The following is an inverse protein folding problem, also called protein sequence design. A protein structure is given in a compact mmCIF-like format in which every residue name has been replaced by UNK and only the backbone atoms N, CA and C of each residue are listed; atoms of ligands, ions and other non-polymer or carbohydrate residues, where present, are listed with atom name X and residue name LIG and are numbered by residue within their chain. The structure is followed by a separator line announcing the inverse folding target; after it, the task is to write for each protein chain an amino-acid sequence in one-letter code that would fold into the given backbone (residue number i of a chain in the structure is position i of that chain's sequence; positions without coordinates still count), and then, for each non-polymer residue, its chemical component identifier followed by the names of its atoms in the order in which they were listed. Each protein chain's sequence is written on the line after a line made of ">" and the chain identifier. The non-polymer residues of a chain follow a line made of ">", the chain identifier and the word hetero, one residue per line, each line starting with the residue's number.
data_IF_599588917319
#
_entry.id   IF_599588917319
#
_cell.length_a   1.000
_cell.length_b   1.000
_cell.length_c   1.000
_cell.angle_alpha   90.00
_cell.angle_beta   90.00
_cell.angle_gamma   90.00
#
_symmetry.space_group_name_H-M   'P 1'
#
loop_
_entity.id
_entity.type
_entity.pdbx_description
1 polymer ?
#
# COMPACT_ATOMS: atom_id res chain seq x y z
N UNK A 1 -9.32 -9.88 -9.50
CA UNK A 1 -8.64 -8.58 -9.62
C UNK A 1 -9.11 -8.77 -11.25
N UNK A 2 -9.11 -7.14 -11.82
CA UNK A 2 -8.68 -6.68 -13.32
C UNK A 2 -8.76 -5.68 -13.46
N UNK A 3 -8.76 -4.82 -14.59
CA UNK A 3 -8.49 -3.46 -14.66
C UNK A 3 -9.19 -3.45 -16.37
N UNK A 4 -9.26 -1.97 -16.56
CA UNK A 4 -10.26 -1.78 -17.75
C UNK A 4 -9.43 -2.16 -18.51
N UNK A 5 -8.15 -1.97 -18.77
CA UNK A 5 -7.05 -2.66 -19.33
C UNK A 5 -6.68 -3.77 -19.89
N UNK A 6 -7.16 -4.75 -19.07
CA UNK A 6 -7.03 -5.82 -19.30
C UNK A 6 -8.43 -6.54 -19.58
N UNK A 7 -9.17 -5.94 -20.17
CA UNK A 7 -10.63 -6.41 -20.29
C UNK A 7 -11.41 -6.84 -19.15
N UNK A 8 -11.56 -6.04 -17.96
CA UNK A 8 -12.11 -6.71 -16.90
C UNK A 8 -11.28 -7.58 -15.60
N UNK A 9 -12.02 -8.62 -15.21
CA UNK A 9 -11.35 -9.49 -14.89
C UNK A 9 -10.63 -10.71 -15.13
N UNK A 10 -9.00 -10.52 -14.73
CA UNK A 10 -8.13 -11.51 -14.84
C UNK A 10 -7.30 -12.80 -14.21
N UNK A 11 -7.74 -12.38 -12.76
CA UNK A 11 -7.10 -13.07 -11.65
C UNK A 11 -8.01 -13.70 -10.41
N UNK A 12 -8.57 -14.68 -10.32
CA UNK A 12 -9.69 -15.01 -9.52
C UNK A 12 -8.86 -16.02 -8.00
N UNK A 13 -9.82 -15.61 -7.03
CA UNK A 13 -9.47 -16.61 -5.81
C UNK A 13 -10.05 -17.89 -5.83
N UNK A 14 -9.55 -18.71 -6.65
CA UNK A 14 -10.44 -20.27 -6.75
C UNK A 14 -9.84 -20.87 -5.24
N UNK A 15 -11.32 -21.51 -5.16
CA UNK A 15 -11.07 -22.15 -3.66
C UNK A 15 -9.93 -23.43 -4.16
N UNK A 16 -9.53 -24.03 -2.70
CA UNK A 16 -8.35 -24.84 -2.96
C UNK A 16 -9.63 -25.73 -1.90
N UNK A 17 -9.36 -27.49 -1.70
CA UNK A 17 -10.50 -28.38 -1.17
C UNK A 17 -9.16 -28.90 0.00
N UNK A 18 -8.09 -28.55 -0.03
CA UNK A 18 -6.96 -28.57 1.01
C UNK A 18 -7.35 -27.54 2.58
N UNK A 19 -8.45 -26.47 2.05
CA UNK A 19 -8.42 -25.32 2.93
C UNK A 19 -9.83 -25.67 3.74
N UNK A 20 -10.50 -26.86 2.98
CA UNK A 20 -11.76 -26.72 4.14
C UNK A 20 -11.70 -27.47 5.31
N UNK A 21 -10.24 -27.94 5.83
CA UNK A 21 -9.94 -28.16 6.74
C UNK A 21 -8.99 -27.43 7.86
N UNK A 22 -8.72 -26.41 7.61
CA UNK A 22 -8.21 -25.08 7.99
C UNK A 22 -9.52 -24.24 9.23
N UNK A 23 -8.92 -23.49 10.22
CA UNK A 23 -9.70 -22.63 10.96
C UNK A 23 -9.99 -21.80 10.07
N UNK A 24 -11.35 -20.98 10.37
CA UNK A 24 -12.32 -20.12 10.15
C UNK A 24 -11.37 -18.83 9.66
N UNK A 25 -10.60 -18.16 10.58
CA UNK A 25 -9.39 -16.98 10.28
C UNK A 25 -8.57 -17.50 9.16
N UNK A 26 -7.88 -18.16 8.99
CA UNK A 26 -7.29 -18.85 8.12
C UNK A 26 -7.71 -18.83 6.57
N UNK A 27 -8.71 -19.49 6.78
CA UNK A 27 -9.43 -19.72 5.41
C UNK A 27 -9.91 -18.01 4.84
N UNK A 28 -10.84 -17.24 5.91
CA UNK A 28 -10.99 -16.30 5.09
C UNK A 28 -9.53 -15.27 4.78
N UNK A 29 -8.51 -15.39 5.51
CA UNK A 29 -7.17 -14.98 5.32
C UNK A 29 -6.95 -15.01 3.96
N UNK A 30 -6.81 -16.81 2.85
CA UNK A 30 -6.78 -17.71 2.14
C UNK A 30 -7.48 -17.07 0.44
N UNK A 31 -8.69 -17.02 1.41
CA UNK A 31 -9.60 -16.31 0.35
C UNK A 31 -9.43 -15.18 -0.14
N UNK A 32 -9.17 -14.01 1.07
CA UNK A 32 -9.00 -12.86 0.66
C UNK A 32 -7.93 -12.49 -0.48
N UNK A 33 -7.04 -13.10 -0.44
CA UNK A 33 -5.91 -13.03 -2.05
C UNK A 33 -6.82 -12.76 -3.06
N UNK A 34 -6.16 -12.37 -3.96
CA UNK A 34 -6.50 -12.16 -5.29
C UNK A 34 -6.86 -13.20 -6.41
N UNK A 35 -5.59 -14.43 -6.21
CA UNK A 35 -5.62 -15.35 -6.65
C UNK A 35 -4.93 -15.18 -7.61
N UNK A 36 -5.50 -16.70 -8.48
CA UNK A 36 -4.64 -17.12 -9.71
C UNK A 36 -5.06 -16.61 -11.01
N UNK A 37 -4.28 -16.68 -12.15
CA UNK A 37 -4.61 -16.01 -13.42
C UNK A 37 -6.11 -16.97 -14.18
N UNK A 38 -6.56 -16.17 -14.76
CA UNK A 38 -7.45 -17.32 -15.29
C UNK A 38 -6.67 -17.91 -16.61
N UNK A 39 -7.61 -19.06 -16.86
CA UNK A 39 -6.85 -20.15 -17.86
C UNK A 39 -6.78 -19.80 -19.38
N UNK A 40 -7.20 -18.84 -19.56
CA UNK A 40 -7.74 -18.45 -20.92
C UNK A 40 -7.11 -16.82 -21.77
N UNK A 41 -6.35 -16.21 -20.62
CA UNK A 41 -6.11 -14.78 -21.40
C UNK A 41 -4.99 -14.17 -20.66
N UNK A 42 -4.17 -14.60 -19.77
CA UNK A 42 -3.51 -13.40 -19.04
C UNK A 42 -2.64 -14.59 -18.26
N UNK A 43 -1.06 -14.65 -18.59
CA UNK A 43 -0.10 -15.15 -17.99
C UNK A 43 0.34 -13.31 -16.14
N UNK A 44 0.59 -14.03 -15.72
CA UNK A 44 0.62 -13.13 -14.32
C UNK A 44 1.42 -13.09 -13.86
N UNK A 45 2.14 -12.07 -13.08
CA UNK A 45 3.42 -12.60 -12.32
C UNK A 45 3.86 -10.99 -12.23
N UNK A 46 4.94 -11.41 -10.97
CA UNK A 46 5.21 -9.96 -10.07
C UNK A 46 6.60 -9.59 -10.16
N UNK A 47 7.09 -8.63 -11.03
CA UNK A 47 8.51 -8.13 -11.00
C UNK A 47 9.01 -7.15 -10.29
N UNK A 48 10.08 -7.72 -9.90
CA UNK A 48 11.49 -6.39 -9.19
C UNK A 48 11.09 -5.00 -10.32
N UNK A 49 10.81 -4.20 -9.51
CA UNK A 49 10.78 -2.68 -10.21
C UNK A 49 12.20 -1.99 -10.84
N UNK A 50 13.08 -2.66 -10.08
CA UNK A 50 14.83 -2.17 -10.34
C UNK A 50 15.20 -2.99 -11.48
N UNK A 51 15.08 -4.35 -11.25
CA UNK A 51 15.48 -5.86 -12.37
C UNK A 51 14.60 -5.66 -13.68
N UNK A 52 13.46 -5.87 -13.33
CA UNK A 52 12.33 -6.39 -14.18
C UNK A 52 12.43 -7.84 -14.23
N UNK A 53 12.60 -8.15 -12.99
CA UNK A 53 13.24 -9.89 -13.20
C UNK A 53 11.91 -10.58 -11.88
N UNK A 54 11.84 -11.52 -11.82
CA UNK A 54 10.37 -12.22 -11.09
C UNK A 54 11.20 -12.05 -9.83
N UNK A 55 10.21 -11.51 -8.79
CA UNK A 55 10.60 -11.82 -7.73
C UNK A 55 10.22 -13.20 -6.85
N UNK A 56 10.87 -13.43 -5.93
CA UNK A 56 10.44 -14.78 -4.98
C UNK A 56 9.21 -15.16 -4.70
N UNK A 57 8.67 -16.41 -5.03
CA UNK A 57 7.46 -16.51 -4.69
C UNK A 57 7.16 -16.81 -3.09
N UNK A 58 7.78 -16.15 -2.34
CA UNK A 58 7.67 -16.54 -0.18
C UNK A 58 6.34 -15.72 -0.02
N UNK A 59 5.71 -15.46 -0.65
CA UNK A 59 4.30 -14.08 0.12
C UNK A 59 4.60 -13.09 1.05
N UNK A 60 6.51 -12.73 0.58
CA UNK A 60 6.93 -11.22 1.22
C UNK A 60 7.88 -10.38 0.33
N UNK A 61 8.43 -10.89 -0.56
CA UNK A 61 8.77 -9.91 -1.34
C UNK A 61 8.10 -9.78 -2.58
N UNK A 62 8.07 -8.10 -2.46
CA UNK A 62 7.36 -6.85 -3.16
C UNK A 62 7.85 -6.93 -4.52
N UNK A 63 6.52 -6.67 -5.34
CA UNK A 63 7.27 -5.88 -6.58
C UNK A 63 6.20 -5.36 -7.54
N UNK A 64 6.28 -5.06 -9.06
CA UNK A 64 4.94 -4.54 -9.73
C UNK A 64 4.40 -5.96 -10.66
N UNK A 65 2.94 -6.08 -10.07
CA UNK A 65 1.86 -7.03 -10.50
C UNK A 65 2.16 -6.37 -12.20
N UNK A 66 2.07 -7.96 -13.25
CA UNK A 66 2.59 -7.40 -14.93
C UNK A 66 1.45 -8.51 -15.24
N UNK A 67 1.06 -8.17 -16.14
CA UNK A 67 0.38 -9.28 -17.03
C UNK A 67 0.54 -9.28 -18.58
N UNK A 68 0.41 -10.64 -18.97
CA UNK A 68 0.86 -10.42 -20.51
C UNK A 68 -0.30 -11.95 -21.08
N UNK A 69 -0.88 -11.44 -22.23
CA UNK A 69 -1.95 -11.83 -22.84
C UNK A 69 -3.44 -11.35 -23.70
N UNK A 70 -3.83 -12.00 -24.54
CA UNK A 70 -4.59 -11.94 -25.31
C UNK A 70 -6.01 -11.05 -25.09
N UNK A 71 -6.04 -10.35 -23.51
CA UNK A 71 -7.06 -9.24 -22.94
C UNK A 71 -6.49 -8.53 -22.92
N UNK A 72 -4.80 -8.01 -22.86
CA UNK A 72 -4.56 -6.43 -22.28
C UNK A 72 -4.71 -5.89 -23.68
N UNK A 73 -5.07 -4.61 -23.48
CA UNK A 73 -5.47 -3.57 -24.28
C UNK A 73 -4.39 -3.08 -25.35
N UNK A 74 -4.76 -3.12 -26.43
CA UNK A 74 -4.00 -2.39 -27.73
C UNK A 74 -2.91 -1.28 -27.51
N UNK A 75 -3.24 -0.58 -26.16
CA UNK A 75 -2.96 0.93 -25.80
C UNK A 75 -3.86 2.46 -25.45
N UNK A 76 -3.14 3.07 -24.71
CA UNK A 76 -4.12 4.71 -24.73
C UNK A 76 -4.63 5.40 -25.88
N UNK A 77 -5.75 5.76 -26.03
CA UNK A 77 -6.15 6.44 -27.50
C UNK A 77 -5.37 7.61 -27.37
N UNK A 78 -4.64 7.71 -28.05
CA UNK A 78 -3.98 8.76 -28.77
C UNK A 78 -3.21 9.58 -27.92
N UNK A 79 -2.17 8.24 -26.81
CA UNK A 79 -1.26 8.32 -25.98
C UNK A 79 -0.09 7.06 -26.58
N UNK A 80 0.60 7.51 -27.30
CA UNK A 80 1.30 6.24 -27.49
C UNK A 80 2.78 6.24 -26.58
N UNK A 81 3.01 7.66 -25.60
CA UNK A 81 4.08 7.73 -24.79
C UNK A 81 3.36 6.78 -23.55
N UNK A 82 1.67 6.88 -22.78
CA UNK A 82 1.84 6.25 -21.67
C UNK A 82 1.23 4.81 -22.15
N UNK A 83 1.28 4.65 -23.26
CA UNK A 83 1.11 2.96 -23.93
C UNK A 83 2.49 2.45 -23.72
N UNK A 84 3.48 3.02 -24.02
CA UNK A 84 4.63 2.46 -24.53
C UNK A 84 5.04 2.64 -22.58
N UNK A 85 5.47 3.55 -21.95
CA UNK A 85 5.37 3.61 -20.54
C UNK A 85 4.97 1.99 -19.75
N UNK A 86 3.53 1.52 -20.33
CA UNK A 86 2.88 0.75 -19.65
C UNK A 86 3.21 -0.41 -19.88
N UNK A 87 4.20 -0.96 -20.87
CA UNK A 87 4.67 -2.18 -21.70
C UNK A 87 6.24 -2.29 -21.38
N UNK A 88 6.66 -3.36 -20.83
CA UNK A 88 7.92 -3.60 -20.71
C UNK A 88 8.57 -4.18 -22.14
N UNK A 89 10.07 -4.09 -22.31
CA UNK A 89 10.47 -4.48 -23.58
C UNK A 89 10.19 -6.14 -23.54
N UNK A 90 9.95 -7.02 -22.60
CA UNK A 90 9.84 -8.45 -22.72
C UNK A 90 8.19 -8.44 -22.99
N UNK A 91 7.16 -7.49 -23.15
CA UNK A 91 5.72 -7.90 -23.70
C UNK A 91 4.74 -7.64 -22.41
N UNK A 92 5.50 -7.86 -20.91
CA UNK A 92 4.45 -7.48 -19.74
C UNK A 92 3.64 -6.35 -19.71
N UNK A 93 2.33 -5.83 -19.48
CA UNK A 93 1.12 -4.86 -19.41
C UNK A 93 2.04 -4.98 -18.14
N UNK A 94 2.41 -3.40 -17.55
CA UNK A 94 3.02 -2.83 -15.95
C UNK A 94 1.20 -2.12 -15.63
N UNK A 95 0.49 -3.13 -13.75
CA UNK A 95 -0.58 -2.75 -13.85
C UNK A 95 -0.44 -0.94 -13.16
N UNK A 96 0.64 -1.30 -12.08
CA UNK A 96 1.12 -0.33 -11.22
C UNK A 96 0.48 -0.49 -9.97
N UNK A 97 0.06 -1.72 -9.65
CA UNK A 97 -0.42 -2.38 -8.79
C UNK A 97 0.71 -3.14 -7.78
N UNK A 98 1.00 -2.94 -6.40
CA UNK A 98 2.25 -3.78 -5.94
C UNK A 98 1.91 -4.93 -5.41
N UNK A 99 2.52 -5.88 -5.17
CA UNK A 99 1.87 -7.55 -5.02
C UNK A 99 3.11 -8.12 -4.74
N UNK A 100 2.51 -9.30 -4.58
CA UNK A 100 3.62 -10.80 -3.78
C UNK A 100 2.98 -11.80 -4.43
N UNK A 101 3.49 -12.33 -4.71
CA UNK A 101 3.62 -14.12 -5.44
C UNK A 101 3.97 -15.08 -4.29
N UNK A 102 2.62 -15.61 -3.62
CA UNK A 102 3.14 -16.80 -3.05
C UNK A 102 3.44 -18.17 -3.51
N UNK A 103 3.79 -18.93 -2.77
CA UNK A 103 4.15 -20.22 -2.96
C UNK A 103 3.68 -21.54 -4.07
N UNK A 104 2.08 -21.28 -3.50
CA UNK A 104 1.42 -21.83 -4.52
C UNK A 104 0.55 -20.83 -5.40
N UNK A 105 1.11 -20.04 -6.15
CA UNK A 105 0.72 -19.52 -7.26
C UNK A 105 -0.26 -18.40 -7.24
N UNK A 106 -0.51 -17.94 -5.80
CA UNK A 106 -1.72 -17.03 -5.56
C UNK A 106 -0.85 -15.22 -5.84
N UNK A 107 -1.84 -14.83 -6.10
CA UNK A 107 -1.24 -13.28 -6.06
C UNK A 107 -2.16 -12.97 -4.83
N UNK A 108 -1.32 -11.75 -4.07
CA UNK A 108 -1.87 -11.03 -2.86
C UNK A 108 -1.13 -9.36 -3.34
N UNK A 109 -2.26 -8.68 -3.61
CA UNK A 109 -2.14 -7.07 -3.77
C UNK A 109 -1.61 -6.74 -2.39
N UNK A 110 -0.97 -5.76 -2.39
CA UNK A 110 -0.15 -5.12 -1.16
C UNK A 110 -0.63 -3.46 -1.07
N UNK A 111 -0.16 -3.27 -2.03
CA UNK A 111 -0.79 -1.61 -2.27
C UNK A 111 -0.67 -0.95 -4.06
N UNK A 112 -0.65 0.36 -4.12
CA UNK A 112 -0.51 0.98 -5.38
C UNK A 112 0.87 1.31 -5.47
N UNK A 113 1.81 0.87 -7.04
CA UNK A 113 3.12 1.42 -6.82
C UNK A 113 3.41 2.77 -6.44
N UNK A 114 2.09 3.85 -6.85
CA UNK A 114 2.80 4.90 -6.34
C UNK A 114 2.19 5.30 -4.90
N UNK A 115 1.20 4.77 -4.19
CA UNK A 115 1.02 4.56 -2.79
C UNK A 115 2.07 4.01 -1.64
N UNK A 116 3.55 3.24 -2.37
CA UNK A 116 4.31 2.88 -1.56
C UNK A 116 5.18 3.96 -1.46
N UNK A 117 5.79 3.64 0.13
CA UNK A 117 6.65 4.59 0.91
C UNK A 117 7.89 4.06 0.92
N UNK A 118 9.04 4.74 0.38
CA UNK A 118 10.23 4.57 0.33
C UNK A 118 11.25 5.06 1.55
N UNK A 119 11.35 4.32 2.93
CA UNK A 119 11.54 5.03 3.82
C UNK A 119 13.22 4.16 4.28
N UNK A 120 14.51 5.00 4.10
CA UNK A 120 15.67 3.83 4.11
C UNK A 120 16.16 3.13 3.44
N UNK A 121 15.60 3.09 2.30
CA UNK A 121 15.84 1.80 1.40
C UNK A 121 14.78 0.72 1.97
N UNK A 122 13.88 0.76 2.78
CA UNK A 122 12.91 0.06 3.13
C UNK A 122 11.28 0.50 2.62
N UNK A 123 10.93 -0.36 1.65
CA UNK A 123 9.66 -0.18 1.50
C UNK A 123 7.93 -0.49 2.26
N UNK A 124 7.33 0.48 2.35
CA UNK A 124 6.37 0.48 3.69
C UNK A 124 5.38 0.55 2.17
N UNK A 125 4.37 -0.25 2.61
CA UNK A 125 2.57 -0.16 2.19
C UNK A 125 1.48 0.68 2.69
N UNK A 126 1.17 1.55 2.55
CA UNK A 126 0.29 2.59 3.38
C UNK A 126 -0.69 2.15 3.52
N UNK A 127 -1.48 0.89 3.17
CA UNK A 127 -2.42 0.42 3.19
C UNK A 127 -2.00 -0.22 3.90
N UNK A 128 -1.23 -1.05 4.70
CA UNK A 128 -1.04 -1.73 6.11
C UNK A 128 -0.81 -1.14 7.24
N UNK A 129 -0.09 0.47 6.69
CA UNK A 129 -0.38 1.56 7.73
C UNK A 129 -1.26 1.47 8.54
N UNK A 130 -2.50 1.99 7.58
CA UNK A 130 -3.82 2.77 7.49
C UNK A 130 -4.86 1.17 8.30
N UNK A 131 -4.47 -0.16 7.96
CA UNK A 131 -4.97 -0.80 8.37
C UNK A 131 -4.70 -1.22 9.77
N UNK A 132 -3.61 -1.01 10.71
CA UNK A 132 -3.58 -0.91 11.81
C UNK A 132 -3.99 0.43 12.25
N UNK A 133 -3.75 1.75 11.49
CA UNK A 133 -4.91 2.78 11.96
C UNK A 133 -6.17 2.42 12.00
N UNK A 134 -6.98 1.92 11.35
CA UNK A 134 -8.37 1.53 11.47
C UNK A 134 -8.53 0.60 12.77
N UNK A 135 -7.69 0.71 13.61
CA UNK A 135 -8.42 -0.37 14.64
C UNK A 135 -8.14 0.57 16.15
N UNK A 136 -7.36 1.80 15.61
CA UNK A 136 -7.69 2.16 17.01
C UNK A 136 -8.93 2.85 16.87
N UNK A 137 -9.33 2.75 18.31
CA UNK A 137 -10.63 2.95 18.62
C UNK A 137 -11.47 4.24 18.18
N UNK A 138 -10.38 5.33 18.26
CA UNK A 138 -10.50 7.24 18.02
C UNK A 138 -11.10 6.96 16.33
N UNK A 139 -10.01 6.11 15.63
CA UNK A 139 -10.30 6.86 14.18
C UNK A 139 -11.42 6.18 13.04
N UNK A 140 -12.18 6.80 12.57
CA UNK A 140 -13.04 6.94 11.88
C UNK A 140 -12.30 6.72 10.25
N UNK A 141 -11.59 7.50 9.44
CA UNK A 141 -10.94 7.55 8.27
C UNK A 141 -9.54 7.47 8.43
N UNK A 142 -8.79 6.44 7.66
CA UNK A 142 -7.09 7.09 7.54
C UNK A 142 -6.57 7.03 6.32
N UNK A 143 -5.88 7.90 5.86
CA UNK A 143 -5.38 7.72 4.92
C UNK A 143 -3.47 7.94 5.38
N UNK A 144 -2.92 7.04 4.41
CA UNK A 144 -1.30 7.16 4.67
C UNK A 144 -0.58 7.88 3.36
N UNK A 145 0.56 8.22 3.62
CA UNK A 145 0.82 9.02 2.40
C UNK A 145 2.25 9.43 2.42
N UNK A 146 3.40 9.25 1.30
CA UNK A 146 4.80 9.87 1.66
C UNK A 146 4.61 11.32 1.85
N UNK A 147 5.70 11.74 2.68
CA UNK A 147 6.00 12.64 3.29
C UNK A 147 7.46 12.81 2.99
N UNK A 148 8.42 14.02 2.29
CA UNK A 148 9.83 13.76 2.25
C UNK A 148 10.51 14.17 3.77
N UNK A 149 11.27 13.32 4.11
CA UNK A 149 12.18 13.45 5.08
C UNK A 149 13.91 13.86 4.73
N UNK A 150 14.65 14.60 5.32
CA UNK A 150 15.87 14.92 4.97
C UNK A 150 17.29 13.51 4.97
N UNK A 151 16.54 12.84 6.56
CA UNK A 151 17.63 11.60 6.15
C UNK A 151 17.31 10.00 5.71
N UNK A 152 15.48 9.91 6.08
CA UNK A 152 15.28 8.85 5.29
C UNK A 152 15.15 8.81 4.04
N UNK A 153 14.96 10.26 3.24
CA UNK A 153 14.02 10.17 2.28
C UNK A 153 12.85 10.60 2.21
N UNK A 154 12.10 9.38 2.52
CA UNK A 154 10.57 9.47 2.55
C UNK A 154 9.91 9.11 4.07
N UNK A 155 9.13 9.05 4.52
CA UNK A 155 8.19 8.58 6.13
C UNK A 155 6.90 8.39 5.72
N UNK A 156 6.36 7.78 6.00
CA UNK A 156 4.61 7.85 6.46
C UNK A 156 4.12 8.82 6.93
N UNK A 157 3.29 9.59 6.37
CA UNK A 157 2.40 10.67 7.30
C UNK A 157 0.95 10.28 6.70
N UNK A 158 0.37 10.01 8.44
CA UNK A 158 -1.18 9.95 8.26
C UNK A 158 -1.88 10.71 8.42
N UNK A 159 -3.06 10.60 7.97
CA UNK A 159 -3.93 12.18 8.01
C UNK A 159 -5.52 11.13 8.69
N UNK A 160 -5.61 11.71 9.55
CA UNK A 160 -6.75 10.97 10.20
C UNK A 160 -8.16 12.10 10.49
N UNK A 161 -9.32 11.12 10.60
CA UNK A 161 -10.35 11.95 10.67
C UNK A 161 -10.77 10.92 12.02
N UNK A 162 -11.28 11.52 13.26
CA UNK A 162 -11.54 11.18 14.09
C UNK A 162 -13.37 10.51 13.94
N UNK A 163 -13.92 9.72 14.93
CA UNK A 163 -15.10 9.16 15.32
C UNK A 163 -16.08 10.53 15.86
N UNK A 164 -16.85 11.02 15.83
CA UNK A 164 -18.01 11.76 16.52
C UNK A 164 -17.88 11.95 18.03
N UNK A 165 -17.41 11.02 18.72
CA UNK A 165 -17.08 11.17 19.70
C UNK A 165 -16.22 11.27 20.33
N UNK A 166 -14.68 11.68 19.54
CA UNK A 166 -13.57 11.63 19.94
C UNK A 166 -13.40 13.28 19.53
N UNK A 167 -12.37 13.50 20.05
CA UNK A 167 -11.90 14.67 19.48
C UNK A 167 -10.11 15.37 19.45
N UNK A 168 -9.87 15.41 18.84
CA UNK A 168 -8.36 16.18 18.96
C UNK A 168 -8.12 16.84 20.01
N UNK A 169 -6.98 16.49 21.44
CA UNK A 169 -6.77 17.10 22.16
C UNK A 169 -6.27 18.47 21.78
N UNK A 170 -6.72 19.23 22.26
CA UNK A 170 -5.85 21.15 22.31
C UNK A 170 -5.61 20.92 24.10
N UNK A 171 -4.20 21.63 23.76
CA UNK A 171 -3.48 21.87 25.12
C UNK A 171 -4.34 21.93 26.66
N UNK A 172 -3.79 20.73 27.14
CA UNK A 172 -3.84 20.19 28.19
C UNK A 172 -5.58 19.71 28.71
N UNK A 173 -6.42 19.30 27.59
CA UNK A 173 -7.87 18.67 27.91
C UNK A 173 -7.70 17.22 26.76
N UNK A 174 -8.88 16.56 27.59
CA UNK A 174 -8.81 15.17 27.07
C UNK A 174 -9.39 15.06 25.93
N UNK A 175 -8.46 14.22 25.16
CA UNK A 175 -8.88 13.92 23.67
C UNK A 175 -7.22 13.32 22.79
N UNK A 176 -7.06 12.72 21.29
CA UNK A 176 -6.57 12.09 21.18
C UNK A 176 -5.96 12.61 20.27
N UNK A 177 -4.31 12.48 20.84
CA UNK A 177 -3.49 13.31 20.31
C UNK A 177 -2.25 12.45 19.04
N UNK A 178 -1.65 13.20 18.75
CA UNK A 178 -0.68 12.51 17.42
C UNK A 178 0.50 11.32 17.83
N UNK A 179 0.61 11.60 19.12
CA UNK A 179 1.46 10.90 20.14
C UNK A 179 1.38 9.85 20.30
N UNK A 180 -0.50 9.64 20.99
CA UNK A 180 -1.15 8.07 21.16
C UNK A 180 -1.21 7.51 20.00
N UNK A 181 -1.43 8.26 18.49
CA UNK A 181 -1.98 7.68 17.46
C UNK A 181 -0.16 7.08 16.95
N UNK A 182 0.83 7.55 17.22
CA UNK A 182 1.96 6.92 16.54
C UNK A 182 2.47 5.89 17.97
N UNK A 183 2.38 6.19 18.98
CA UNK A 183 2.55 5.03 20.03
C UNK A 183 1.76 3.88 19.74
N UNK A 184 0.44 3.94 19.44
CA UNK A 184 -0.57 2.70 18.97
C UNK A 184 0.04 2.02 17.54
N UNK A 185 0.63 2.66 17.18
CA UNK A 185 0.89 2.21 15.86
C UNK A 185 2.57 1.57 16.54
N UNK A 186 3.41 2.01 16.99
CA UNK A 186 4.75 1.79 17.33
C UNK A 186 4.59 -0.20 18.37
N UNK A 187 3.59 -0.21 18.75
CA UNK A 187 2.83 -1.72 19.41
C UNK A 187 2.45 -2.90 18.60
N UNK A 188 2.22 -2.37 17.41
CA UNK A 188 1.68 -3.38 16.43
C UNK A 188 2.48 -3.37 15.51
N UNK A 189 3.65 -2.47 15.07
CA UNK A 189 4.02 -2.91 13.40
C UNK A 189 5.43 -2.70 13.99
N UNK A 190 6.40 -2.86 13.05
CA UNK A 190 7.68 -2.62 12.53
C UNK A 190 8.46 -1.03 12.46
N UNK A 191 8.64 -0.46 14.09
CA UNK A 191 9.40 0.68 14.03
C UNK A 191 9.56 1.83 12.85
N UNK A 192 10.03 0.66 12.01
CA UNK A 192 10.10 2.30 10.10
C UNK A 192 9.22 2.30 9.60
N UNK A 193 7.60 1.51 9.81
CA UNK A 193 6.68 1.66 9.06
C UNK A 193 5.67 2.29 10.36
N UNK A 194 6.25 3.15 11.61
CA UNK A 194 5.33 3.38 12.06
C UNK A 194 5.47 5.64 11.63
N UNK A 195 3.84 6.04 11.55
CA UNK A 195 3.66 7.08 10.94
C UNK A 195 4.92 8.05 11.33
N UNK A 196 5.64 9.48 11.07
CA UNK A 196 6.07 10.21 11.46
C UNK A 196 5.97 11.55 11.74
N UNK A 197 4.28 11.82 11.07
CA UNK A 197 3.36 12.74 11.04
C UNK A 197 2.41 11.93 11.13
N UNK A 198 1.19 12.91 12.21
CA UNK A 198 -0.17 12.51 12.30
C UNK A 198 -0.70 14.26 12.05
N UNK A 199 -1.51 13.92 11.11
CA UNK A 199 -2.82 15.28 10.58
C UNK A 199 -3.92 15.19 10.84
N UNK A 200 -4.78 15.63 11.63
CA UNK A 200 -6.07 15.70 11.95
C UNK A 200 -6.52 16.20 11.15
N UNK A 201 -8.30 16.00 10.23
CA UNK A 201 -9.04 16.53 9.44
C UNK A 201 -10.39 16.27 10.10
N UNK A 202 -11.39 17.19 9.84
CA UNK A 202 -12.85 16.60 9.72
C UNK A 202 -13.17 15.59 9.05
N UNK A 203 -12.50 15.96 8.04
CA UNK A 203 -13.18 14.95 6.90
C UNK A 203 -12.04 15.04 5.82
N UNK A 204 -11.56 13.54 4.94
CA UNK A 204 -10.39 13.83 4.37
C UNK A 204 -11.22 13.90 3.03
N UNK A 205 -10.35 13.99 1.77
CA UNK A 205 -10.96 14.89 0.73
C UNK A 205 -11.46 13.17 -0.08
N UNK A 206 -12.50 12.96 -0.89
CA UNK A 206 -13.25 11.92 -1.33
C UNK A 206 -13.77 12.11 -2.50
N UNK A 207 -13.66 11.21 -3.52
CA UNK A 207 -14.59 11.38 -4.70
C UNK A 207 -15.99 11.37 -4.42
N UNK A 208 -17.27 11.43 -5.47
CA UNK A 208 -18.57 11.12 -4.71
C UNK A 208 -19.07 10.06 -4.61
N UNK A 209 -18.04 9.06 -5.21
CA UNK A 209 -18.22 7.55 -4.61
C UNK A 209 -17.67 7.30 -3.19
N UNK A 210 -17.12 8.42 -2.17
CA UNK A 210 -16.63 8.10 -1.54
C UNK A 210 -15.21 7.33 -0.95
N UNK A 211 -14.66 7.29 -2.25
CA UNK A 211 -12.76 7.02 -2.45
C UNK A 211 -12.13 8.05 -2.06
N UNK A 212 -10.90 8.45 -0.92
CA UNK A 212 -10.21 9.10 -0.50
C UNK A 212 -9.24 9.32 -1.69
N UNK A 213 -9.32 10.70 -1.63
CA UNK A 213 -8.27 11.00 -3.11
C UNK A 213 -6.97 11.53 -2.60
N UNK A 214 -5.86 10.20 -2.19
CA UNK A 214 -4.68 10.46 -1.98
C UNK A 214 -3.44 11.51 -2.78
N UNK A 215 -4.14 11.65 -3.55
CA UNK A 215 -3.37 12.50 -4.79
C UNK A 215 -3.55 13.80 -3.91
N UNK A 216 -4.43 14.29 -3.48
CA UNK A 216 -4.95 15.47 -2.65
C UNK A 216 -3.80 15.54 -1.62
N UNK A 217 -3.98 14.50 -0.81
CA UNK A 217 -2.85 14.55 0.45
C UNK A 217 -1.55 14.25 0.43
N UNK A 218 -1.23 13.89 -0.73
CA UNK A 218 0.16 14.06 -1.22
C UNK A 218 0.80 15.61 -1.45
N UNK A 219 -0.24 16.59 -2.23
CA UNK A 219 0.20 18.03 -2.19
C UNK A 219 0.65 18.53 -0.99
N UNK A 220 -0.59 18.21 -0.05
CA UNK A 220 -0.39 18.55 1.20
C UNK A 220 0.60 18.20 2.13
N UNK A 221 1.19 16.91 1.77
CA UNK A 221 2.13 16.60 2.51
C UNK A 221 3.56 17.08 2.22
N UNK A 222 3.69 16.92 0.59
CA UNK A 222 4.70 17.48 -0.29
C UNK A 222 4.61 19.09 0.84
N UNK A 223 3.74 19.96 0.52
CA UNK A 223 3.80 21.84 0.96
C UNK A 223 4.33 21.45 2.16
N UNK A 224 3.78 20.65 3.52
CA UNK A 224 4.60 20.83 4.86
C UNK A 224 6.03 20.47 4.80
N UNK A 225 6.66 20.26 4.24
CA UNK A 225 7.75 20.54 3.58
C UNK A 225 8.81 19.05 4.09
N UNK A 226 9.80 18.80 3.72
CA UNK A 226 10.86 17.77 4.39
C UNK A 226 10.83 17.91 6.13
N UNK A 227 10.67 16.88 6.61
CA UNK A 227 11.09 16.53 8.19
C UNK A 227 12.55 16.64 7.98
N UNK A 228 12.88 17.39 9.03
CA UNK A 228 14.01 17.70 8.97
C UNK A 228 14.47 16.65 10.27
N UNK A 229 16.11 16.10 10.12
CA UNK A 229 16.90 14.74 10.98
C UNK A 229 16.83 15.56 11.94
N UNK A 230 16.53 14.40 12.87
CA UNK A 230 16.84 15.19 14.21
C UNK A 230 17.56 13.98 15.35
N UNK A 231 18.46 14.03 16.03
CA UNK A 231 18.92 13.00 16.86
C UNK A 231 18.79 11.78 17.12
N UNK A 232 17.08 11.54 17.33
CA UNK A 232 16.47 10.37 17.35
C UNK A 232 16.44 9.43 15.87
N UNK A 233 16.23 10.25 15.08
CA UNK A 233 16.66 9.56 13.44
C UNK A 233 18.31 8.84 13.39
N UNK A 234 19.34 8.86 14.35
CA UNK A 234 20.06 8.19 13.92
C UNK A 234 20.21 6.78 15.24
N UNK A 235 19.44 6.91 16.02
CA UNK A 235 19.39 5.54 16.97
C UNK A 235 18.62 4.29 16.98
N UNK A 236 17.20 4.73 15.91
CA UNK A 236 16.70 3.82 15.10
C UNK A 236 17.46 2.99 14.37
N UNK A 237 18.20 3.51 13.48
CA UNK A 237 19.46 2.79 13.05
C UNK A 237 20.04 1.48 13.81
N UNK A 238 20.45 1.63 15.01
CA UNK A 238 21.28 0.72 16.07
C UNK A 238 20.53 -1.04 15.48
N UNK A 239 19.37 -0.49 15.78
CA UNK A 239 18.40 -1.90 15.81
C UNK A 239 17.70 -2.23 14.46
N UNK A 240 18.61 -1.81 13.47
CA UNK A 240 17.60 -2.34 12.15
C UNK A 240 19.30 -3.64 11.55
N UNK A 241 20.12 -3.81 12.55
CA UNK A 241 21.18 -4.79 11.99
C UNK A 241 21.43 -5.94 13.49
N UNK A 242 20.13 -6.26 13.85
CA UNK A 242 20.12 -7.62 14.61
C UNK A 242 19.05 -8.64 14.10
#
# INVERSE_FOLDING_TARGET
>A
YGLTETGGLVVYSTWRSKWNSLPAKERARLKARQGVGSLGMTEVDVLDTRTGRPVRRDGSTLGEVVLRGASVMLGYLKDPEGTSKSMTRTGWFRTGDVGVMHPDGYLEIKDRLKDIIISGGENISSVEVESVLYTHPAVNEAAVVARPHEFWGETPCAFISLKKDYKMAVSGGGGVTEKEVIDYCRERMAHYMVPKTVVFQEELPKTSTGKIQKFLLREMATAMGPIKASTLDNSDNINISA
#
